data_IF_567514715091
#
_entry.id   IF_567514715091
#
_cell.length_a   1.000
_cell.length_b   1.000
_cell.length_c   1.000
_cell.angle_alpha   90.00
_cell.angle_beta   90.00
_cell.angle_gamma   90.00
#
_symmetry.space_group_name_H-M   'P 1'
#
loop_
_entity.id
_entity.type
_entity.pdbx_description
1 polymer ?
#
# COMPACT_ATOMS: atom_id res chain seq x y z
N UNK A 1 1.19 -1.96 7.46
CA UNK A 1 1.20 -1.29 6.08
C UNK A 1 2.29 -2.05 5.31
N UNK A 2 3.69 -2.55 5.80
CA UNK A 2 4.67 -3.07 4.80
C UNK A 2 3.85 -4.21 3.79
N UNK A 3 3.06 -5.06 4.38
CA UNK A 3 2.48 -5.71 3.23
C UNK A 3 1.54 -5.25 2.65
N UNK A 4 0.94 -4.35 2.82
CA UNK A 4 -0.12 -3.55 1.69
C UNK A 4 0.62 -2.86 0.68
N UNK A 5 1.62 -2.34 1.16
CA UNK A 5 2.59 -1.60 0.17
C UNK A 5 3.21 -2.73 -0.89
N UNK A 6 3.55 -3.65 -0.49
CA UNK A 6 4.13 -4.92 -1.61
C UNK A 6 3.10 -5.37 -1.93
N UNK A 7 1.57 -5.45 -1.64
CA UNK A 7 0.65 -5.83 -2.60
C UNK A 7 0.13 -5.06 -3.64
N UNK A 8 0.06 -3.62 -3.49
CA UNK A 8 -0.14 -2.85 -4.27
C UNK A 8 0.88 -2.61 -5.20
N UNK A 9 2.64 -2.82 -5.15
CA UNK A 9 3.31 -2.74 -6.26
C UNK A 9 3.14 -4.10 -6.76
N UNK A 10 3.27 -5.29 -6.30
CA UNK A 10 2.66 -6.31 -7.48
C UNK A 10 1.29 -5.78 -8.02
N UNK A 11 0.12 -5.51 -7.08
CA UNK A 11 -0.83 -5.18 -8.24
C UNK A 11 -0.61 -4.02 -9.49
N UNK A 12 0.27 -2.91 -9.48
CA UNK A 12 0.37 -2.50 -10.15
C UNK A 12 1.39 -2.78 -11.32
N UNK A 13 2.35 -3.59 -10.73
CA UNK A 13 3.15 -4.27 -11.94
C UNK A 13 1.98 -5.61 -12.65
N UNK A 14 1.18 -6.01 -12.23
CA UNK A 14 0.19 -6.54 -12.99
C UNK A 14 -0.69 -6.18 -13.52
N UNK A 15 -0.88 -4.36 -13.79
CA UNK A 15 -1.70 -3.41 -14.55
C UNK A 15 -1.08 -3.15 -15.46
N UNK A 16 0.30 -2.95 -15.54
CA UNK A 16 1.36 -2.65 -16.41
C UNK A 16 1.36 -3.45 -17.56
N UNK A 17 1.62 -4.90 -16.82
CA UNK A 17 2.28 -6.27 -17.87
C UNK A 17 0.95 -6.42 -18.72
N UNK A 18 -0.47 -6.33 -18.15
CA UNK A 18 -1.08 -7.18 -18.59
C UNK A 18 -1.86 -6.42 -19.81
N UNK A 19 -1.90 -5.10 -20.17
CA UNK A 19 -2.44 -4.68 -21.06
C UNK A 19 -2.23 -3.83 -22.37
N UNK A 20 -0.81 -3.26 -22.16
CA UNK A 20 -0.17 -2.18 -23.23
C UNK A 20 1.18 -3.11 -24.10
N UNK A 21 1.75 -3.67 -23.64
CA UNK A 21 3.01 -3.95 -24.77
C UNK A 21 2.26 -5.59 -25.74
N UNK A 22 1.96 -6.24 -24.94
CA UNK A 22 1.47 -7.53 -25.62
C UNK A 22 0.32 -7.27 -26.94
N UNK A 23 -0.83 -6.57 -26.43
CA UNK A 23 -1.27 -6.08 -27.79
C UNK A 23 -0.66 -4.86 -29.01
N UNK A 24 0.15 -4.08 -28.10
CA UNK A 24 0.91 -3.55 -29.33
C UNK A 24 2.08 -4.45 -30.58
N UNK A 25 2.67 -5.26 -29.57
CA UNK A 25 3.01 -6.18 -29.98
C UNK A 25 2.57 -7.11 -30.96
N UNK A 26 1.57 -7.91 -31.19
CA UNK A 26 0.80 -8.65 -31.35
C UNK A 26 1.16 -10.03 -30.48
N UNK A 27 1.36 -9.75 -29.62
CA UNK A 27 2.47 -11.09 -28.60
C UNK A 27 0.72 -11.79 -27.76
N UNK A 28 0.92 -12.80 -27.70
CA UNK A 28 -0.44 -13.66 -26.66
C UNK A 28 0.33 -13.53 -25.13
N UNK A 29 -0.78 -12.69 -24.50
CA UNK A 29 -0.47 -12.17 -22.75
C UNK A 29 -0.66 -13.60 -22.11
N UNK A 30 0.19 -13.22 -20.85
CA UNK A 30 0.67 -14.47 -19.96
C UNK A 30 -0.18 -14.36 -19.23
N UNK A 31 -0.60 -15.74 -18.78
CA UNK A 31 -1.66 -15.56 -17.67
C UNK A 31 -1.13 -15.19 -16.49
N UNK A 32 -1.47 -14.39 -15.43
CA UNK A 32 -0.68 -14.63 -14.37
C UNK A 32 -0.28 -14.95 -13.72
N UNK A 33 -0.31 -16.23 -13.10
CA UNK A 33 0.39 -17.85 -12.84
C UNK A 33 1.59 -18.15 -13.46
N UNK A 34 1.80 -17.46 -14.54
CA UNK A 34 2.91 -17.80 -15.78
C UNK A 34 3.89 -16.81 -15.29
N UNK A 35 3.37 -15.53 -15.02
CA UNK A 35 3.99 -14.62 -14.80
C UNK A 35 4.33 -14.12 -13.78
N UNK A 36 3.74 -14.48 -12.53
CA UNK A 36 4.30 -14.74 -11.45
C UNK A 36 5.58 -15.65 -10.90
N UNK A 37 5.15 -16.72 -11.28
CA UNK A 37 6.31 -17.45 -11.58
C UNK A 37 7.14 -17.52 -12.44
N UNK A 38 7.62 -16.90 -13.27
CA UNK A 38 8.84 -16.51 -13.95
C UNK A 38 9.28 -15.10 -13.45
N UNK A 39 8.65 -14.19 -13.34
CA UNK A 39 9.00 -13.36 -12.17
C UNK A 39 9.64 -14.08 -11.30
N UNK A 40 8.92 -14.74 -10.22
CA UNK A 40 9.97 -15.41 -9.15
C UNK A 40 11.14 -15.96 -9.03
N UNK A 41 11.31 -16.43 -9.95
CA UNK A 41 12.43 -17.26 -11.05
C UNK A 41 14.05 -16.30 -11.18
N UNK A 42 12.99 -15.23 -12.26
CA UNK A 42 13.84 -13.76 -11.85
C UNK A 42 14.37 -13.26 -10.52
N UNK A 43 13.36 -13.09 -9.59
CA UNK A 43 13.84 -12.05 -8.36
C UNK A 43 15.00 -13.18 -7.65
N UNK A 44 14.55 -14.25 -7.44
CA UNK A 44 15.93 -15.09 -7.20
C UNK A 44 16.86 -15.14 -7.43
N UNK A 45 16.98 -15.23 -9.03
CA UNK A 45 18.25 -15.49 -9.61
C UNK A 45 19.13 -14.13 -9.30
N UNK A 46 18.30 -12.92 -9.70
CA UNK A 46 19.12 -11.54 -9.46
C UNK A 46 19.20 -11.10 -7.82
N UNK A 47 18.55 -11.80 -6.84
CA UNK A 47 18.35 -11.87 -5.69
C UNK A 47 17.94 -10.17 -5.42
N UNK A 48 16.98 -10.22 -5.97
CA UNK A 48 16.01 -8.48 -6.24
C UNK A 48 14.98 -8.78 -4.43
N UNK A 49 16.01 -7.69 -4.26
CA UNK A 49 15.15 -7.06 -3.00
C UNK A 49 14.71 -5.97 -3.22
N UNK A 50 13.20 -5.98 -2.83
CA UNK A 50 12.05 -4.58 -3.12
C UNK A 50 12.81 -3.74 -1.56
N UNK A 51 14.01 -3.19 -1.55
CA UNK A 51 13.82 -2.31 0.01
C UNK A 51 12.84 -1.23 0.10
N UNK A 52 12.11 -1.38 0.64
CA UNK A 52 11.05 -0.01 1.01
C UNK A 52 12.25 0.99 1.65
N UNK A 53 12.78 2.03 0.94
CA UNK A 53 13.44 3.25 1.38
C UNK A 53 12.76 3.88 1.83
N UNK A 54 13.02 4.66 3.31
CA UNK A 54 12.06 5.61 3.90
C UNK A 54 13.43 6.46 4.45
N UNK A 55 13.47 7.88 4.64
CA UNK A 55 14.29 8.80 5.00
C UNK A 55 13.44 9.25 6.62
N UNK A 56 14.29 9.41 7.74
CA UNK A 56 13.27 9.78 8.96
C UNK A 56 12.55 11.10 8.45
N UNK A 57 11.40 11.61 8.84
CA UNK A 57 10.67 12.68 9.15
C UNK A 57 10.38 13.25 7.45
N UNK A 58 10.51 12.66 6.02
CA UNK A 58 10.46 13.01 5.24
C UNK A 58 8.67 12.35 4.39
N UNK A 59 8.07 11.44 4.99
CA UNK A 59 6.66 10.64 4.78
C UNK A 59 6.13 10.63 6.19
N UNK A 60 4.96 10.69 5.96
CA UNK A 60 4.23 10.56 7.25
C UNK A 60 2.94 10.14 6.76
N UNK A 61 2.46 8.48 7.11
CA UNK A 61 1.19 7.28 6.94
C UNK A 61 0.16 8.37 7.67
N UNK A 62 -1.33 8.75 7.04
CA UNK A 62 -2.24 9.14 8.17
C UNK A 62 -3.44 8.05 7.57
N UNK A 63 -3.91 7.61 8.49
CA UNK A 63 -5.23 6.85 8.21
C UNK A 63 -6.24 7.72 9.34
N UNK A 64 -7.94 7.20 8.80
CA UNK A 64 -8.47 7.99 9.95
C UNK A 64 -9.09 6.42 11.12
N UNK A 65 -9.59 6.56 12.31
CA UNK A 65 -9.79 6.14 13.11
C UNK A 65 -11.06 5.57 13.32
N UNK A 66 -11.58 4.22 12.60
CA UNK A 66 -12.92 3.61 12.75
C UNK A 66 -13.80 4.79 12.43
N UNK A 67 -15.29 4.32 13.36
CA UNK A 67 -16.25 5.39 13.08
C UNK A 67 -16.55 6.69 13.92
N UNK A 68 -17.05 7.90 13.69
CA UNK A 68 -17.28 8.81 14.43
C UNK A 68 -17.75 8.89 15.59
N UNK A 69 -16.70 9.42 16.69
CA UNK A 69 -17.04 8.97 17.73
C UNK A 69 -18.03 10.35 18.73
N UNK A 70 -18.41 10.16 19.65
CA UNK A 70 -19.17 11.14 20.15
C UNK A 70 -19.32 11.38 21.80
N UNK A 71 -18.66 12.72 21.62
CA UNK A 71 -18.12 13.83 23.16
C UNK A 71 -18.96 14.42 23.76
N UNK A 72 -19.21 13.76 24.99
CA UNK A 72 -20.43 14.69 25.64
C UNK A 72 -19.71 15.40 26.69
N UNK A 73 -20.49 16.69 25.82
CA UNK A 73 -20.34 17.82 26.94
C UNK A 73 -20.39 18.23 28.24
N UNK A 74 -19.66 17.75 29.44
CA UNK A 74 -19.92 17.97 30.73
C UNK A 74 -20.77 19.08 31.04
N UNK A 75 -20.79 20.00 30.73
CA UNK A 75 -21.34 20.96 31.16
C UNK A 75 -22.81 21.73 30.53
N UNK A 76 -22.80 21.15 29.55
CA UNK A 76 -24.22 21.22 28.74
C UNK A 76 -25.12 19.68 28.38
N UNK A 77 -24.21 18.41 28.34
CA UNK A 77 -24.93 17.44 28.48
C UNK A 77 -24.82 17.08 26.26
N UNK A 78 -24.46 18.24 25.81
CA UNK A 78 -24.91 17.90 24.29
C UNK A 78 -23.80 16.71 23.87
N UNK A 79 -24.08 15.66 23.10
CA UNK A 79 -23.04 15.08 21.96
C UNK A 79 -22.53 16.19 20.89
N UNK A 80 -21.07 16.03 21.17
CA UNK A 80 -20.51 16.67 20.32
C UNK A 80 -19.59 15.41 19.03
N UNK A 81 -19.89 15.40 17.65
CA UNK A 81 -19.01 14.40 16.69
C UNK A 81 -17.70 14.93 16.94
N UNK A 82 -17.05 13.74 17.16
CA UNK A 82 -15.17 13.67 17.15
C UNK A 82 -15.29 12.43 15.81
N UNK A 83 -14.02 13.01 15.58
CA UNK A 83 -13.07 12.55 14.38
C UNK A 83 -11.91 12.39 14.47
N UNK A 84 -11.38 11.04 14.96
CA UNK A 84 -9.83 11.06 15.10
C UNK A 84 -8.63 9.90 14.10
N UNK A 85 -7.88 10.91 13.91
CA UNK A 85 -7.44 10.08 12.82
C UNK A 85 -5.93 9.76 13.53
N UNK A 86 -5.15 9.04 12.56
CA UNK A 86 -3.66 8.37 12.94
C UNK A 86 -2.62 8.57 12.28
N UNK A 87 -1.68 9.23 12.99
CA UNK A 87 -0.38 9.31 11.92
C UNK A 87 0.56 8.80 12.39
N UNK A 88 1.22 7.66 11.43
CA UNK A 88 2.34 7.14 11.61
C UNK A 88 3.88 7.44 11.63
N UNK A 89 4.84 7.57 11.50
CA UNK A 89 5.94 7.97 10.89
C UNK A 89 6.76 6.14 10.48
N UNK A 90 6.77 6.00 8.90
CA UNK A 90 6.91 5.01 8.62
C UNK A 90 8.35 4.42 9.28
N UNK A 91 9.24 5.39 9.51
CA UNK A 91 11.07 5.38 9.59
C UNK A 91 10.84 4.67 10.79
N UNK A 92 10.39 5.48 11.92
CA UNK A 92 10.82 5.03 13.26
C UNK A 92 9.39 4.16 13.88
N UNK A 93 8.40 4.09 13.23
CA UNK A 93 7.17 3.00 13.77
C UNK A 93 6.46 4.43 14.83
N UNK A 94 6.88 5.16 15.04
CA UNK A 94 6.36 6.49 16.17
C UNK A 94 4.72 6.73 15.34
N UNK A 95 3.49 6.58 16.61
CA UNK A 95 2.34 6.99 16.19
C UNK A 95 1.69 8.21 17.21
#
# INVERSE_FOLDING_TARGET
MAALVKERLVQALKYRFRSDPAHEARKIPYAYRTFAEKYGHYAKKFKLTMPLRRKPGEIMEVDWAGSTLAIQDRSTGEELPAYVFIAALPYSQMI
#
